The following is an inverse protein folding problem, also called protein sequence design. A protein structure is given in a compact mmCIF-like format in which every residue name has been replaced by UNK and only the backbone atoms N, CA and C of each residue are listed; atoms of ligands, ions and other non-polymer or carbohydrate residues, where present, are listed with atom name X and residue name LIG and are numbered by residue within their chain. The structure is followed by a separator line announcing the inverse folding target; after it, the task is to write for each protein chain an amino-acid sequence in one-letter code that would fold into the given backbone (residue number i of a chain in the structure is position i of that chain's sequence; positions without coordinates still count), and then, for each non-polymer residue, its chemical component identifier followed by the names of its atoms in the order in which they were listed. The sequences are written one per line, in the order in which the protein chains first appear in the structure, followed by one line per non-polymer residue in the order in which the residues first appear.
data_IF_967251384665
#
_entry.id   IF_967251384665
#
_cell.length_a   1.000
_cell.length_b   1.000
_cell.length_c   1.000
_cell.angle_alpha   90.00
_cell.angle_beta   90.00
_cell.angle_gamma   90.00
#
_symmetry.space_group_name_H-M   'P 1'
#
loop_
_entity.id
_entity.type
_entity.pdbx_description
1 polymer ?
#
# COMPACT_ATOMS: atom_id res chain seq x y z
N UNK A 1 -19.67 4.89 -5.58
CA UNK A 1 -18.64 4.15 -5.10
C UNK A 1 -18.15 2.74 -5.75
N UNK A 2 -16.94 2.58 -5.92
CA UNK A 2 -16.97 1.06 -6.87
C UNK A 2 -15.48 0.52 -6.29
N UNK A 3 -15.68 -0.58 -5.78
CA UNK A 3 -14.53 -1.73 -5.00
C UNK A 3 -14.24 -3.04 -6.68
N UNK A 4 -13.14 -3.18 -6.38
CA UNK A 4 -12.52 -3.70 -7.03
C UNK A 4 -11.37 -4.59 -5.95
N UNK A 5 -11.70 -5.47 -6.03
CA UNK A 5 -11.72 -6.99 -5.43
C UNK A 5 -10.19 -7.78 -6.26
N UNK A 6 -9.38 -8.01 -5.00
CA UNK A 6 -8.08 -8.28 -5.86
C UNK A 6 -7.22 -9.34 -4.78
N UNK A 7 -6.15 -10.06 -4.92
CA UNK A 7 -5.98 -11.17 -4.11
C UNK A 7 -5.33 -10.61 -2.77
N UNK A 8 -5.83 -11.25 -1.58
CA UNK A 8 -5.00 -10.42 -0.79
C UNK A 8 -5.44 -8.98 -0.41
N UNK A 9 -6.52 -8.60 -0.49
CA UNK A 9 -6.93 -7.44 -0.71
C UNK A 9 -8.04 -6.86 -1.72
N UNK A 10 -8.47 -5.50 -1.30
CA UNK A 10 -9.51 -4.41 -1.84
C UNK A 10 -8.74 -2.93 -1.87
N UNK A 11 -9.41 -2.58 -3.18
CA UNK A 11 -9.48 -0.93 -3.18
C UNK A 11 -10.70 -0.78 -3.68
N UNK A 12 -11.02 0.53 -2.79
CA UNK A 12 -12.04 1.05 -2.96
C UNK A 12 -12.04 2.68 -3.12
N UNK A 13 -13.00 3.05 -4.68
CA UNK A 13 -12.76 4.43 -4.67
C UNK A 13 -14.48 4.93 -4.39
N UNK A 14 -13.86 6.38 -3.57
CA UNK A 14 -15.25 7.08 -2.74
C UNK A 14 -14.94 8.26 -3.99
N UNK A 15 -16.08 9.17 -3.63
CA UNK A 15 -15.84 10.34 -4.58
C UNK A 15 -14.78 11.08 -4.09
N UNK A 16 -14.02 11.59 -2.93
CA UNK A 16 -12.93 12.23 -2.78
C UNK A 16 -11.71 11.59 -1.85
N UNK A 17 -12.10 10.10 -1.66
CA UNK A 17 -11.46 8.93 -0.96
C UNK A 17 -10.64 7.68 -1.75
N UNK A 18 -9.67 7.13 -1.14
CA UNK A 18 -9.34 5.92 -1.62
C UNK A 18 -9.42 5.05 -0.96
N UNK A 19 -10.27 4.25 -0.43
CA UNK A 19 -10.13 2.95 0.48
C UNK A 19 -9.08 1.98 0.05
N UNK A 20 -7.86 1.43 0.95
CA UNK A 20 -7.05 0.19 0.89
C UNK A 20 -7.10 -0.31 1.82
N UNK A 21 -7.55 -1.91 1.59
CA UNK A 21 -7.25 -3.12 3.06
C UNK A 21 -6.69 -4.30 2.01
N UNK A 22 -5.62 -4.38 2.72
CA UNK A 22 -5.03 -5.92 2.65
C UNK A 22 -5.76 -6.88 3.64
N UNK A 23 -5.89 -8.02 3.18
CA UNK A 23 -6.05 -9.04 3.82
C UNK A 23 -5.45 -10.61 3.61
N UNK A 24 -4.70 -10.29 3.08
CA UNK A 24 -3.40 -11.30 3.35
C UNK A 24 -2.72 -11.43 4.82
N UNK A 25 -2.60 -12.62 5.43
CA UNK A 25 -2.46 -13.09 6.38
C UNK A 25 -1.07 -12.40 6.84
N UNK A 26 -0.93 -11.22 7.98
CA UNK A 26 0.02 -10.57 8.19
C UNK A 26 0.11 -10.94 9.82
N UNK A 27 1.33 -10.70 10.66
CA UNK A 27 1.40 -11.10 11.99
C UNK A 27 0.39 -10.36 12.69
N UNK A 28 0.13 -8.52 11.70
CA UNK A 28 -0.36 -7.78 12.58
C UNK A 28 -1.54 -7.51 11.62
N UNK A 29 -2.92 -7.26 11.81
CA UNK A 29 -3.57 -6.84 11.37
C UNK A 29 -3.69 -5.24 10.95
N UNK A 30 -3.19 -4.75 9.62
CA UNK A 30 -3.66 -3.21 9.24
C UNK A 30 -5.08 -2.89 9.13
N UNK A 31 -5.49 -2.13 9.75
CA UNK A 31 -6.77 -1.54 9.66
C UNK A 31 -7.36 -1.51 7.87
N UNK A 32 -8.57 -1.26 7.59
CA UNK A 32 -8.32 -0.43 5.94
C UNK A 32 -7.94 0.89 6.16
N UNK A 33 -7.53 1.31 5.21
CA UNK A 33 -6.52 2.39 5.25
C UNK A 33 -7.97 3.59 4.52
N UNK A 34 -7.99 5.06 4.81
CA UNK A 34 -9.18 5.47 3.81
C UNK A 34 -8.54 6.98 3.76
N UNK A 35 -8.11 6.80 2.59
CA UNK A 35 -6.59 8.22 2.18
C UNK A 35 -7.65 8.63 1.25
N UNK A 36 -7.42 10.55 1.32
CA UNK A 36 -7.93 11.30 0.45
C UNK A 36 -7.07 10.97 -1.05
N UNK A 37 -8.50 11.68 -2.22
CA UNK A 37 -7.47 11.20 -3.38
C UNK A 37 -6.17 12.39 -3.70
N UNK A 38 -6.38 13.26 -3.32
CA UNK A 38 -5.71 14.63 -2.97
C UNK A 38 -3.97 14.49 -2.42
N UNK A 39 -4.62 13.10 -1.81
CA UNK A 39 -2.64 12.72 -1.45
C UNK A 39 -2.56 11.76 -2.42
N UNK A 40 -2.89 11.11 -3.30
CA UNK A 40 -2.12 10.24 -4.12
C UNK A 40 -0.90 10.75 -4.88
N UNK A 41 0.01 10.59 -4.73
CA UNK A 41 1.05 10.62 -5.57
C UNK A 41 1.73 10.48 -7.01
N UNK A 42 1.24 8.86 -7.01
CA UNK A 42 1.36 8.40 -8.30
C UNK A 42 0.86 7.05 -8.37
N UNK A 43 0.51 6.08 -9.33
CA UNK A 43 0.08 4.84 -9.27
C UNK A 43 0.97 3.74 -10.36
N UNK A 44 1.18 2.96 -10.44
CA UNK A 44 1.90 1.55 -11.28
C UNK A 44 0.68 0.59 -11.20
N UNK A 45 1.19 -0.26 -12.79
CA UNK A 45 0.34 -1.53 -12.52
C UNK A 45 1.44 -1.91 -13.70
N UNK A 46 1.74 -3.82 -13.26
CA UNK A 46 1.78 -4.59 -13.82
C UNK A 46 0.97 -5.53 -14.12
N UNK A 47 0.67 -5.52 -15.11
CA UNK A 47 -0.18 -6.34 -15.85
C UNK A 47 0.07 -8.24 -15.62
N UNK A 48 -1.00 -8.30 -15.29
CA UNK A 48 -1.40 -9.85 -14.97
C UNK A 48 -1.07 -10.88 -16.42
N UNK A 49 -0.73 -12.27 -16.16
CA UNK A 49 -0.50 -12.84 -17.46
C UNK A 49 -1.06 -14.20 -16.92
N UNK A 50 -1.43 -15.25 -17.66
CA UNK A 50 -2.09 -16.80 -16.98
C UNK A 50 -1.37 -17.11 -16.27
N UNK A 51 0.09 -16.85 -16.07
CA UNK A 51 1.12 -17.97 -15.17
C UNK A 51 1.88 -16.95 -14.06
N UNK A 52 1.50 -15.63 -14.16
CA UNK A 52 1.44 -14.53 -12.71
C UNK A 52 0.76 -13.62 -12.33
N UNK A 53 0.29 -13.51 -11.32
CA UNK A 53 -0.46 -12.40 -10.49
C UNK A 53 0.03 -10.96 -11.37
N UNK A 54 -1.00 -9.81 -11.57
CA UNK A 54 -0.58 -8.74 -11.55
C UNK A 54 -0.44 -8.24 -10.13
N UNK A 55 0.31 -6.46 -10.47
CA UNK A 55 -0.13 -5.54 -9.46
C UNK A 55 -0.38 -4.44 -9.65
N UNK A 56 -1.10 -3.75 -8.83
CA UNK A 56 -1.36 -2.34 -8.85
C UNK A 56 -0.46 -1.86 -7.60
N UNK A 57 0.19 -0.55 -7.78
CA UNK A 57 0.74 -0.09 -6.82
C UNK A 57 -0.09 1.61 -6.66
N UNK A 58 0.27 1.97 -5.53
CA UNK A 58 -0.06 3.14 -5.16
C UNK A 58 0.68 3.99 -4.33
N UNK A 59 1.60 5.16 -4.73
CA UNK A 59 1.73 6.30 -4.09
C UNK A 59 1.13 6.96 -3.48
N UNK A 60 1.82 7.72 -2.06
CA UNK A 60 0.66 8.59 -1.64
C UNK A 60 2.13 9.65 -0.92
N UNK A 61 2.02 11.31 -0.64
CA UNK A 61 2.68 11.77 0.25
C UNK A 61 3.82 12.31 -0.56
N UNK A 62 4.15 12.17 -2.11
CA UNK A 62 5.21 12.16 -2.52
C UNK A 62 6.26 11.23 -2.48
N UNK A 63 6.17 10.39 -1.10
CA UNK A 63 7.39 9.44 -0.72
C UNK A 63 7.32 8.14 -0.70
N UNK A 64 8.00 7.10 -1.38
CA UNK A 64 7.95 5.77 -1.16
C UNK A 64 8.09 5.55 0.03
N UNK A 65 7.15 4.91 1.05
CA UNK A 65 7.40 4.74 2.76
C UNK A 65 7.25 3.39 2.75
N UNK A 66 7.53 2.55 1.64
CA UNK A 66 7.76 1.27 1.94
C UNK A 66 8.48 0.82 0.16
N UNK A 67 9.61 -0.63 0.09
CA UNK A 67 10.26 -0.46 -1.08
C UNK A 67 8.96 -1.08 -2.17
N UNK A 68 9.23 -0.92 -3.30
CA UNK A 68 8.24 -1.47 -4.43
C UNK A 68 8.33 -2.75 -4.72
N UNK A 69 6.94 -3.48 -4.82
CA UNK A 69 6.95 -4.67 -5.14
C UNK A 69 7.33 -6.31 -4.56
N UNK A 70 7.68 -6.13 -2.65
CA UNK A 70 7.08 -7.11 -1.97
C UNK A 70 5.71 -7.41 -2.31
N UNK A 71 4.96 -8.43 -2.16
CA UNK A 71 3.51 -9.61 -2.07
C UNK A 71 3.35 -8.66 -0.28
N UNK A 72 3.88 -8.43 0.58
CA UNK A 72 4.09 -7.63 1.74
C UNK A 72 3.72 -6.05 1.84
N UNK A 73 3.66 -5.94 0.65
CA UNK A 73 3.94 -3.68 0.37
C UNK A 73 2.24 -3.49 0.72
N UNK A 74 1.84 -2.69 2.16
CA UNK A 74 0.49 -2.06 2.27
C UNK A 74 -0.08 -1.67 1.49
N UNK A 75 0.91 -1.18 0.18
CA UNK A 75 0.24 -0.08 -1.22
C UNK A 75 0.03 -0.90 -2.09
N UNK A 76 0.59 -2.11 -2.22
CA UNK A 76 0.24 -2.92 -3.43
C UNK A 76 -1.05 -4.09 -3.52
N UNK A 77 -1.84 -4.04 -4.34
CA UNK A 77 -2.77 -4.65 -4.19
C UNK A 77 -2.87 -5.81 -6.01
N UNK A 78 -2.63 -7.15 -5.56
CA UNK A 78 -2.09 -8.64 -6.40
C UNK A 78 -3.61 -8.37 -6.88
N UNK A 79 -3.60 -9.20 -8.19
CA UNK A 79 -4.87 -8.95 -8.99
C UNK A 79 -4.61 -10.27 -10.08
N UNK A 80 -6.11 -11.14 -10.65
CA UNK A 80 -5.34 -12.47 -11.07
C UNK A 80 -5.69 -11.53 -12.88
N UNK A 81 -5.21 -12.68 -13.81
CA UNK A 81 -5.81 -12.71 -15.41
C UNK A 81 -6.89 -12.11 -15.55
N UNK A 82 -7.93 -12.52 -14.74
CA UNK A 82 -9.14 -12.46 -15.16
C UNK A 82 -10.09 -11.14 -14.86
N UNK A 83 -9.18 -10.87 -13.57
CA UNK A 83 -9.06 -9.13 -13.29
C UNK A 83 -8.96 -8.23 -13.79
N UNK A 84 -7.56 -8.51 -14.64
CA UNK A 84 -7.21 -7.56 -15.64
C UNK A 84 -7.65 -6.36 -16.18
N UNK A 85 -8.42 -6.42 -17.01
CA UNK A 85 -9.46 -5.34 -17.50
C UNK A 85 -10.14 -4.13 -16.42
N UNK A 86 -10.68 -4.83 -15.50
CA UNK A 86 -11.17 -3.99 -14.02
C UNK A 86 -10.03 -2.96 -13.30
N UNK A 87 -8.79 -3.99 -13.26
CA UNK A 87 -7.63 -2.85 -12.63
C UNK A 87 -6.71 -2.39 -13.81
N UNK A 88 -6.74 -2.30 -14.78
CA UNK A 88 -6.36 -1.53 -16.05
C UNK A 88 -7.25 -0.24 -16.12
N UNK A 89 -8.82 -0.48 -15.89
CA UNK A 89 -9.35 0.52 -15.48
C UNK A 89 -9.38 1.49 -14.61
N UNK A 90 -9.13 0.71 -13.68
CA UNK A 90 -8.80 1.37 -12.09
C UNK A 90 -7.79 2.67 -12.08
N UNK A 91 -6.27 1.55 -11.99
CA UNK A 91 -4.92 2.03 -12.98
C UNK A 91 -5.59 3.90 -13.95
N UNK A 92 -5.81 3.43 -14.73
CA UNK A 92 -6.18 4.46 -16.09
C UNK A 92 -6.93 5.47 -14.79
N UNK A 93 -8.31 5.50 -14.28
CA UNK A 93 -8.85 6.25 -13.56
C UNK A 93 -7.81 7.41 -12.25
N UNK A 94 -7.56 6.69 -11.50
CA UNK A 94 -6.13 6.55 -10.47
C UNK A 94 -5.11 7.37 -10.99
N UNK A 95 -4.61 7.43 -12.26
CA UNK A 95 -3.92 7.52 -13.29
C UNK A 95 -4.05 9.41 -13.51
N UNK A 96 -5.41 9.47 -14.15
CA UNK A 96 -5.81 10.97 -14.11
C UNK A 96 -6.44 11.59 -12.87
N UNK A 97 -6.08 10.75 -11.55
CA UNK A 97 -6.31 11.53 -10.27
C UNK A 97 -4.99 12.47 -10.01
N UNK A 98 -3.83 11.01 -10.13
CA UNK A 98 -2.89 11.79 -9.82
C UNK A 98 -2.39 13.13 -10.99
N UNK A 99 -2.84 13.10 -12.24
CA UNK A 99 -2.48 14.21 -13.33
C UNK A 99 -3.59 15.56 -12.75
N UNK A 100 -4.68 15.24 -12.13
CA UNK A 100 -5.12 16.47 -11.81
C UNK A 100 -4.69 16.90 -10.40
N UNK A 101 -4.00 16.28 -9.47
CA UNK A 101 -3.49 16.64 -8.51
C UNK A 101 -2.19 17.62 -8.71
N UNK A 102 -1.27 17.13 -9.45
CA UNK A 102 -0.03 17.49 -10.82
C UNK A 102 -0.45 19.08 -10.76
N UNK A 103 -1.28 19.09 -12.23
CA UNK A 103 -2.08 20.33 -12.58
C UNK A 103 -2.69 21.45 -11.79
N UNK A 104 -3.14 20.73 -10.48
CA UNK A 104 -3.50 21.94 -9.51
C UNK A 104 -2.52 22.18 -8.53
N UNK A 105 -1.37 22.10 -8.45
CA UNK A 105 -0.48 22.02 -7.43
C UNK A 105 -0.59 21.56 -6.34
N UNK A 106 -1.19 20.44 -5.82
CA UNK A 106 -1.66 19.92 -4.65
C UNK A 106 -0.86 19.66 -4.26
N UNK A 107 -0.40 20.20 -3.15
CA UNK A 107 0.37 19.35 -1.63
C UNK A 107 0.26 18.24 -1.33
N UNK A 108 0.48 17.01 -1.78
CA UNK A 108 0.06 15.62 -1.33
C UNK A 108 0.86 15.02 -0.64
N UNK A 109 1.88 15.77 0.04
CA UNK A 109 2.21 15.38 1.18
C UNK A 109 1.51 16.02 2.19
N UNK A 110 1.32 16.97 2.41
CA UNK A 110 0.06 17.59 3.62
C UNK A 110 -1.21 16.88 3.47
N UNK A 111 -1.35 17.09 2.20
CA UNK A 111 -2.76 16.24 2.37
C UNK A 111 -2.58 14.34 2.79
N UNK A 112 -1.60 13.86 2.96
CA UNK A 112 -1.16 12.30 3.52
C UNK A 112 -0.68 12.59 4.50
N UNK A 113 -0.19 13.63 5.12
CA UNK A 113 0.06 13.51 6.47
C UNK A 113 -1.59 14.14 7.31
N UNK A 114 -1.96 14.84 6.60
CA UNK A 114 -3.52 15.46 7.86
C UNK A 114 -3.90 13.88 7.38
N UNK A 115 -4.12 13.23 6.75
CA UNK A 115 -4.75 12.00 6.41
C UNK A 115 -4.46 11.20 7.68
N UNK A 116 -3.61 11.76 8.38
CA UNK A 116 -3.23 10.17 9.41
C UNK A 116 -3.10 8.96 9.06
N UNK A 117 -2.25 8.62 7.98
CA UNK A 117 -2.30 7.09 7.78
C UNK A 117 -2.03 6.15 8.53
N UNK A 118 -2.70 5.17 9.25
CA UNK A 118 -2.60 3.79 10.26
C UNK A 118 -1.19 2.80 10.29
N UNK A 119 -1.22 3.12 8.80
CA UNK A 119 0.56 2.67 8.21
C UNK A 119 1.73 3.24 8.69
N UNK A 120 1.87 4.65 9.18
CA UNK A 120 3.23 5.13 9.47
C UNK A 120 2.81 4.53 10.83
N UNK A 121 1.92 4.49 11.79
CA UNK A 121 2.11 4.13 12.95
C UNK A 121 2.58 2.22 13.09
N UNK A 122 2.13 1.64 12.39
CA UNK A 122 2.00 0.43 12.02
C UNK A 122 4.08 -0.07 11.68
N UNK A 123 4.27 0.91 10.39
CA UNK A 123 5.73 0.44 9.89
C UNK A 123 6.62 0.59 11.14
N UNK A 124 6.22 1.72 12.38
CA UNK A 124 6.96 2.11 14.03
C UNK A 124 6.68 0.68 14.15
N UNK A 125 5.87 0.16 14.44
CA UNK A 125 5.66 -0.90 15.73
C UNK A 125 6.52 -2.07 14.93
N UNK A 126 6.30 -2.44 13.94
CA UNK A 126 7.29 -3.43 12.76
C UNK A 126 8.83 -3.30 12.99
N UNK A 127 9.22 -1.95 13.17
CA UNK A 127 10.43 -1.88 13.07
C UNK A 127 11.44 -1.90 14.75
N UNK A 128 10.21 -1.75 15.70
CA UNK A 128 10.52 -1.79 17.06
C UNK A 128 10.44 -3.52 17.43
N UNK A 129 9.58 -3.91 16.98
CA UNK A 129 9.64 -5.61 17.35
C UNK A 129 10.87 -6.44 16.53
N UNK A 130 11.40 -5.61 15.59
CA UNK A 130 12.34 -6.18 14.40
C UNK A 130 13.72 -6.04 15.19
N UNK A 131 13.62 -5.30 16.04
CA UNK A 131 15.12 -4.36 16.45
C UNK A 131 14.80 -5.41 18.04
N UNK A 132 13.48 -5.70 18.71
CA UNK A 132 13.71 -6.07 19.83
C UNK A 132 13.86 -7.46 19.82
N UNK A 133 13.71 -8.09 19.05
CA UNK A 133 13.71 -9.92 18.36
C UNK A 133 15.41 -9.66 17.86
N UNK A 134 16.08 -8.99 17.46
CA UNK A 134 17.65 -9.27 17.03
C UNK A 134 17.91 -8.67 18.00
N UNK A 135 17.80 -7.80 19.55
CA UNK A 135 18.33 -8.12 20.63
C UNK A 135 18.48 -9.53 21.44
N UNK A 136 17.31 -10.17 21.50
CA UNK A 136 16.91 -11.24 22.19
C UNK A 136 17.78 -12.30 21.23
N UNK A 137 17.60 -12.25 20.20
CA UNK A 137 18.55 -13.39 19.35
C UNK A 137 20.20 -13.21 19.72
N UNK A 138 20.68 -11.89 19.39
CA UNK A 138 22.16 -11.59 20.11
C UNK A 138 22.29 -12.11 21.38
N UNK A 139 20.85 -11.73 22.37
CA UNK A 139 21.64 -12.29 23.92
C UNK A 139 21.42 -13.68 24.00
N UNK A 140 20.70 -14.24 23.02
CA UNK A 140 20.45 -16.03 23.37
C UNK A 140 21.99 -16.48 22.48
N UNK A 141 22.35 -16.37 21.52
CA UNK A 141 23.32 -16.18 20.40
C UNK A 141 24.85 -15.62 21.39
N UNK A 142 24.44 -15.25 22.17
CA UNK A 142 25.83 -14.92 23.89
C UNK A 142 26.20 -15.30 24.48
N UNK A 143 24.40 -16.23 25.04
CA UNK A 143 24.44 -16.88 26.02
C UNK A 143 24.80 -18.32 26.02
N UNK A 144 24.30 -18.88 24.87
CA UNK A 144 24.91 -19.96 24.24
C UNK A 144 26.47 -20.22 23.65
N UNK A 145 27.15 -19.24 23.87
CA UNK A 145 28.71 -19.23 23.68
C UNK A 145 29.82 -19.33 25.36
N UNK A 146 28.47 -18.92 26.14
CA UNK A 146 29.51 -18.98 27.58
C UNK A 146 29.16 -20.80 28.42
#
# INVERSE_FOLDING_TARGET
MARYEGVGGWVEVGPATLTVCRTDRRPELLAPRVLPLRALSGVEVKDATRLRRGRLHLWFGGRVLVPVGSDEDPNTIGFTYGQREAFRTLYDHLWSVVRTNEAQDVDVAAAYEAAADPLVAWLAGRERARKEAEEERAAAEDAARR
#
